data_IF_968344951893
#
_entry.id   IF_968344951893
#
_cell.length_a   1.000
_cell.length_b   1.000
_cell.length_c   1.000
_cell.angle_alpha   90.00
_cell.angle_beta   90.00
_cell.angle_gamma   90.00
#
_symmetry.space_group_name_H-M   'P 1'
#
loop_
_entity.id
_entity.type
_entity.pdbx_description
1 polymer ?
#
# COMPACT_ATOMS: atom_id res chain seq x y z
N UNK A 1 19.22 11.68 9.70
CA UNK A 1 18.68 10.44 9.59
C UNK A 1 17.21 10.43 10.39
N UNK A 2 16.43 10.54 8.90
CA UNK A 2 14.89 10.74 9.51
C UNK A 2 14.15 9.61 9.47
N UNK A 3 14.20 9.18 10.52
CA UNK A 3 13.25 7.74 10.81
C UNK A 3 11.86 8.44 10.84
N UNK A 4 11.50 7.42 9.44
CA UNK A 4 10.13 7.34 9.26
C UNK A 4 9.25 6.04 9.93
N UNK A 5 8.72 6.26 11.01
CA UNK A 5 7.37 5.26 11.42
C UNK A 5 6.69 5.17 10.59
N UNK A 6 7.26 3.88 9.50
CA UNK A 6 6.31 3.53 8.87
C UNK A 6 6.60 1.69 8.89
N UNK A 7 5.65 1.42 7.99
CA UNK A 7 5.16 -0.10 7.80
C UNK A 7 5.62 -1.03 6.25
N UNK A 8 6.58 -1.96 6.17
CA UNK A 8 6.79 -2.46 4.59
C UNK A 8 6.00 -3.72 4.53
N UNK A 9 4.81 -4.23 4.44
CA UNK A 9 4.38 -5.46 3.76
C UNK A 9 4.66 -5.66 2.66
N UNK A 10 5.27 -6.74 2.37
CA UNK A 10 6.03 -7.30 1.06
C UNK A 10 5.11 -8.55 1.05
N UNK A 11 4.45 -8.76 -0.12
CA UNK A 11 4.24 -10.25 -0.58
C UNK A 11 3.07 -10.64 -0.31
N UNK A 12 2.29 -11.01 -1.37
CA UNK A 12 0.95 -11.60 -1.98
C UNK A 12 1.76 -13.40 -1.93
N UNK A 13 1.69 -14.13 -1.15
CA UNK A 13 2.28 -15.44 -1.85
C UNK A 13 1.26 -16.82 -1.64
N UNK A 14 0.66 -17.09 -2.68
CA UNK A 14 0.45 -18.34 -2.93
C UNK A 14 0.87 -18.79 -4.27
N UNK A 15 1.61 -19.77 -4.35
CA UNK A 15 1.92 -20.46 -5.28
C UNK A 15 1.89 -20.10 -7.22
N UNK A 16 2.24 -20.19 -7.86
CA UNK A 16 2.45 -19.69 -9.62
C UNK A 16 2.11 -18.24 -9.40
N UNK A 17 3.12 -17.48 -9.97
CA UNK A 17 2.92 -15.83 -10.75
C UNK A 17 3.02 -15.37 -9.03
N UNK A 18 4.24 -14.59 -8.85
CA UNK A 18 4.37 -13.75 -8.08
C UNK A 18 4.01 -12.08 -8.44
N UNK A 19 3.54 -12.07 -7.46
CA UNK A 19 3.11 -10.25 -7.04
C UNK A 19 3.32 -9.95 -6.27
N UNK A 20 5.04 -9.91 -5.95
CA UNK A 20 4.98 -8.64 -4.82
C UNK A 20 5.34 -7.31 -5.08
N UNK A 21 4.13 -6.99 -4.75
CA UNK A 21 4.14 -5.44 -4.35
C UNK A 21 4.70 -4.85 -2.91
N UNK A 22 5.88 -4.18 -2.95
CA UNK A 22 6.02 -4.01 -1.83
C UNK A 22 4.94 -2.38 -1.43
N UNK A 23 5.17 -2.48 -0.09
CA UNK A 23 3.46 -1.34 0.53
C UNK A 23 4.23 -0.57 1.50
N UNK A 24 4.38 0.61 1.78
CA UNK A 24 4.80 1.03 2.23
C UNK A 24 4.21 1.57 3.03
N UNK A 25 3.38 1.54 4.43
CA UNK A 25 2.58 1.87 5.10
C UNK A 25 2.73 3.00 5.82
N UNK A 26 2.30 4.39 5.54
CA UNK A 26 2.98 5.32 6.46
C UNK A 26 1.58 5.77 7.14
N UNK A 27 1.64 6.66 8.61
CA UNK A 27 1.11 7.46 8.72
C UNK A 27 0.76 7.74 10.62
N UNK A 28 0.27 8.68 11.80
CA UNK A 28 0.44 8.75 12.86
C UNK A 28 0.49 7.51 13.54
N UNK A 29 1.24 7.50 14.81
CA UNK A 29 1.03 6.73 15.83
C UNK A 29 -0.57 6.18 16.28
N UNK A 30 -0.61 5.28 16.48
CA UNK A 30 -2.17 4.86 16.88
C UNK A 30 -3.15 4.79 15.54
N UNK A 31 -2.48 5.18 14.23
CA UNK A 31 -4.00 5.57 13.13
C UNK A 31 -4.22 3.92 12.90
N UNK A 32 -4.09 2.65 13.29
CA UNK A 32 -3.94 1.94 13.22
C UNK A 32 -3.62 0.53 12.22
N UNK A 33 -1.93 1.16 12.08
CA UNK A 33 -0.94 0.94 10.80
C UNK A 33 -0.31 -1.02 11.55
N UNK A 34 -0.73 -0.64 12.76
CA UNK A 34 -0.11 -2.11 13.08
C UNK A 34 -0.98 -3.51 12.91
N UNK A 35 -2.66 -2.99 13.47
CA UNK A 35 -4.20 -3.85 13.00
C UNK A 35 -4.28 -4.25 11.59
N UNK A 36 -3.98 -3.13 10.81
CA UNK A 36 -3.59 -3.66 8.86
C UNK A 36 -3.15 -4.45 8.37
N UNK A 37 -1.68 -4.19 9.11
CA UNK A 37 -0.37 -4.85 9.12
C UNK A 37 -0.83 -6.55 9.37
N UNK A 38 -1.22 -6.60 10.90
CA UNK A 38 -1.48 -7.94 11.36
C UNK A 38 -2.66 -8.45 10.49
N UNK A 39 -3.92 -7.92 10.15
CA UNK A 39 -4.84 -8.53 9.30
C UNK A 39 -4.26 -9.06 7.69
N UNK A 40 -3.46 -8.63 7.19
CA UNK A 40 -2.49 -8.40 5.99
C UNK A 40 -1.64 -9.58 5.98
N UNK A 41 -0.88 -10.19 7.25
CA UNK A 41 -0.74 -11.27 7.90
C UNK A 41 -1.41 -12.19 7.76
N UNK A 42 -2.40 -12.08 8.38
CA UNK A 42 -3.58 -13.65 8.30
C UNK A 42 -4.15 -13.85 6.69
N UNK A 43 -3.77 -12.85 5.79
CA UNK A 43 -4.61 -12.84 4.71
C UNK A 43 -3.18 -13.24 3.93
N UNK A 44 -2.19 -13.93 4.10
CA UNK A 44 -0.97 -14.54 3.61
C UNK A 44 -0.12 -13.73 2.92
N UNK A 45 -0.41 -12.35 3.33
CA UNK A 45 1.44 -11.19 3.08
C UNK A 45 2.10 -11.47 4.08
N UNK A 46 2.88 -10.56 3.64
CA UNK A 46 4.59 -10.78 4.68
C UNK A 46 4.95 -9.97 4.89
N UNK A 47 5.08 -9.77 6.19
CA UNK A 47 5.72 -8.45 7.26
C UNK A 47 7.10 -8.32 7.07
N UNK A 48 7.83 -7.35 6.51
CA UNK A 48 9.03 -6.89 6.45
C UNK A 48 9.42 -6.30 7.84
N UNK A 49 8.57 -5.24 8.17
CA UNK A 49 8.85 -4.60 9.22
C UNK A 49 7.57 -3.76 10.13
N UNK A 50 7.35 -3.68 11.50
CA UNK A 50 6.09 -2.49 11.54
C UNK A 50 6.55 -1.30 11.88
N UNK A 51 7.63 -1.34 13.09
CA UNK A 51 7.84 0.95 13.73
C UNK A 51 8.61 1.45 12.65
N UNK A 52 9.74 0.83 12.18
CA UNK A 52 10.79 1.49 12.08
C UNK A 52 11.28 0.59 10.62
N UNK A 53 11.20 1.45 9.20
CA UNK A 53 12.04 1.14 8.23
C UNK A 53 13.20 1.66 7.75
N UNK A 54 14.17 1.25 7.70
CA UNK A 54 15.55 0.90 6.93
C UNK A 54 15.99 0.95 5.25
N UNK A 55 15.51 2.33 4.49
CA UNK A 55 15.01 2.66 3.01
C UNK A 55 16.27 2.69 2.93
N UNK A 56 17.00 1.89 1.79
CA UNK A 56 17.75 1.71 0.90
C UNK A 56 17.72 2.16 -0.48
N UNK A 57 18.75 3.17 -1.01
CA UNK A 57 18.63 2.97 -2.70
C UNK A 57 19.49 2.10 -3.45
N UNK A 58 19.23 1.60 -4.37
CA UNK A 58 19.87 0.16 -4.63
C UNK A 58 20.04 1.05 -6.26
N UNK A 59 19.02 1.93 -6.71
CA UNK A 59 19.09 1.84 -8.22
C UNK A 59 18.60 3.03 -8.57
N UNK A 60 18.71 4.17 -8.85
CA UNK A 60 18.13 5.28 -9.89
C UNK A 60 16.24 5.14 -9.60
N UNK A 61 16.01 4.08 -9.57
CA UNK A 61 14.36 3.43 -9.86
C UNK A 61 14.12 2.89 -8.45
N UNK A 62 14.70 1.86 -7.64
CA UNK A 62 14.73 1.04 -6.99
C UNK A 62 15.21 1.45 -5.61
N UNK A 63 14.33 1.55 -4.37
CA UNK A 63 14.07 1.39 -3.09
C UNK A 63 14.21 0.39 -3.03
N UNK A 64 14.83 -0.06 -1.50
CA UNK A 64 14.63 -1.50 -0.70
C UNK A 64 14.43 -1.08 0.46
N UNK A 65 13.37 -1.68 1.21
CA UNK A 65 13.11 -1.57 3.13
C UNK A 65 13.63 -2.84 3.29
N UNK A 66 13.78 -2.82 4.88
CA UNK A 66 14.13 -3.53 5.90
C UNK A 66 14.30 -3.43 7.09
N UNK A 67 14.13 -4.13 8.44
CA UNK A 67 13.73 -3.84 9.32
C UNK A 67 15.31 -3.50 9.90
N UNK A 68 15.37 -2.50 11.11
CA UNK A 68 16.39 -2.92 12.27
C UNK A 68 16.27 -4.04 13.04
N UNK A 69 18.02 -4.68 13.15
CA UNK A 69 17.92 -5.67 13.74
C UNK A 69 17.38 -6.04 15.18
N UNK A 70 16.84 -5.25 15.59
CA UNK A 70 16.46 -5.34 17.15
C UNK A 70 15.13 -5.36 17.09
N UNK A 71 14.36 -4.59 16.44
CA UNK A 71 12.94 -5.10 15.79
C UNK A 71 12.43 -6.25 14.69
N UNK A 72 13.11 -6.64 14.38
CA UNK A 72 13.10 -8.05 13.37
C UNK A 72 11.63 -9.03 13.71
N UNK A 73 10.53 -8.59 12.82
CA UNK A 73 9.27 -9.70 13.00
C UNK A 73 8.65 -9.17 14.30
N UNK A 74 8.79 -7.97 14.91
CA UNK A 74 7.64 -7.68 16.41
C UNK A 74 6.74 -7.30 15.65
N UNK A 75 5.67 -7.17 16.21
CA UNK A 75 4.37 -5.96 16.30
C UNK A 75 4.22 -5.69 17.45
N UNK A 76 3.56 -4.17 17.85
CA UNK A 76 3.38 -3.71 19.03
C UNK A 76 1.53 -3.04 18.56
N UNK A 77 1.09 -3.89 19.66
CA UNK A 77 -0.47 -4.03 19.30
C UNK A 77 -0.81 -3.61 21.03
N UNK A 78 -1.59 -2.44 20.88
CA UNK A 78 -2.02 -1.56 21.69
C UNK A 78 -3.02 -2.61 22.41
N UNK A 79 -2.84 -2.63 24.35
CA UNK A 79 -3.79 -3.59 24.77
C UNK A 79 -3.11 -4.75 25.49
N UNK A 80 -2.22 -5.18 24.01
CA UNK A 80 -1.94 -6.70 24.26
C UNK A 80 -0.36 -6.68 24.36
N UNK A 81 0.30 -6.16 23.97
CA UNK A 81 2.04 -5.67 23.81
C UNK A 81 2.31 -6.29 22.37
N UNK A 82 3.65 -6.87 22.49
CA UNK A 82 4.72 -7.24 21.62
C UNK A 82 4.33 -8.54 21.10
N UNK A 83 4.01 -9.08 20.27
CA UNK A 83 4.03 -10.26 19.33
C UNK A 83 4.77 -10.12 18.25
N UNK A 84 5.62 -11.58 18.26
CA UNK A 84 6.49 -12.37 17.64
C UNK A 84 5.62 -12.89 16.30
N UNK A 85 6.15 -11.67 15.10
CA UNK A 85 5.13 -12.45 13.81
C UNK A 85 5.35 -13.83 13.17
N UNK A 86 6.88 -13.93 13.79
CA UNK A 86 7.42 -15.15 12.91
C UNK A 86 7.30 -16.56 13.60
N UNK A 87 6.96 -15.99 14.78
CA UNK A 87 6.85 -17.51 15.87
C UNK A 87 5.22 -18.07 15.82
N UNK A 88 4.18 -17.02 15.57
CA UNK A 88 3.17 -16.63 15.46
C UNK A 88 2.43 -17.46 14.46
N UNK A 89 2.72 -16.85 13.41
CA UNK A 89 2.23 -17.10 12.02
C UNK A 89 3.24 -17.71 10.94
N UNK A 90 4.42 -18.51 11.08
CA UNK A 90 5.47 -18.83 10.72
C UNK A 90 6.76 -18.18 10.35
N UNK A 91 7.54 -18.71 8.94
CA UNK A 91 8.58 -18.23 8.52
C UNK A 91 8.11 -17.38 7.42
N UNK A 92 6.64 -18.08 6.89
CA UNK A 92 6.43 -17.49 5.67
C UNK A 92 5.52 -16.53 5.46
N UNK A 93 5.61 -15.86 7.21
CA UNK A 93 4.70 -14.36 7.44
C UNK A 93 5.58 -13.26 7.69
N UNK A 94 6.95 -13.47 6.96
CA UNK A 94 7.82 -12.39 6.93
C UNK A 94 8.96 -12.38 6.18
N UNK A 95 9.40 -11.22 5.88
CA UNK A 95 10.67 -11.14 5.12
C UNK A 95 11.17 -10.10 5.35
N UNK A 96 12.84 -10.38 4.80
CA UNK A 96 14.11 -9.55 5.49
C UNK A 96 14.13 -8.23 4.66
N UNK A 97 13.79 -8.05 3.62
CA UNK A 97 13.92 -7.01 2.73
C UNK A 97 12.61 -6.73 1.67
N UNK A 98 12.14 -5.82 1.19
CA UNK A 98 11.44 -5.73 -0.10
C UNK A 98 11.37 -4.24 -0.87
N UNK A 99 11.54 -4.54 -1.95
CA UNK A 99 11.74 -3.18 -2.91
C UNK A 99 9.83 -2.20 -2.40
N UNK A 100 10.40 -1.10 -2.49
CA UNK A 100 9.06 -0.16 -2.10
C UNK A 100 8.67 0.22 -3.20
N UNK A 101 7.27 -0.28 -3.60
CA UNK A 101 6.62 0.02 -4.92
C UNK A 101 5.69 0.99 -5.20
N UNK A 102 4.96 1.10 -3.93
CA UNK A 102 4.15 2.07 -3.50
C UNK A 102 3.91 2.52 -2.19
N UNK A 103 3.57 3.82 -1.46
CA UNK A 103 3.12 4.34 -0.18
C UNK A 103 1.99 4.37 0.00
N UNK A 104 1.31 3.69 1.09
CA UNK A 104 0.05 4.51 1.69
C UNK A 104 -0.03 5.20 2.88
N UNK A 105 -0.09 6.39 2.37
CA UNK A 105 -0.54 7.55 4.27
C UNK A 105 -1.77 6.67 4.51
N UNK A 106 -2.01 6.65 5.78
CA UNK A 106 -3.04 6.84 6.41
C UNK A 106 -3.04 7.99 7.20
N UNK A 107 -4.23 8.58 6.87
CA UNK A 107 -4.93 9.85 8.00
C UNK A 107 -6.10 10.17 8.05
N UNK A 108 -6.46 10.54 9.66
CA UNK A 108 -7.63 10.87 10.22
C UNK A 108 -8.39 11.37 8.63
N UNK A 109 -9.85 10.78 9.10
CA UNK A 109 -11.26 11.56 8.23
C UNK A 109 -11.00 12.67 8.33
N UNK A 110 -10.99 13.92 7.06
CA UNK A 110 -11.15 15.15 7.01
C UNK A 110 -12.29 15.31 6.35
N UNK A 111 -13.41 15.90 6.87
CA UNK A 111 -14.67 16.15 5.66
C UNK A 111 -14.09 17.37 4.73
N UNK A 112 -13.19 18.49 5.37
CA UNK A 112 -12.98 19.17 4.23
C UNK A 112 -11.74 19.19 3.64
N UNK A 113 -11.52 18.01 3.35
CA UNK A 113 -10.57 17.47 2.18
C UNK A 113 -11.28 16.43 1.49
N UNK A 114 -10.96 16.91 0.22
CA UNK A 114 -11.89 16.09 -0.94
C UNK A 114 -10.50 14.64 -1.32
N UNK A 115 -11.00 13.78 -1.36
CA UNK A 115 -10.04 12.23 -1.71
C UNK A 115 -10.29 12.09 -3.08
N UNK A 116 -8.91 11.60 -3.66
CA UNK A 116 -9.43 11.55 -5.19
C UNK A 116 -10.36 9.81 -5.57
N UNK A 117 -11.21 9.88 -6.26
CA UNK A 117 -12.27 8.81 -6.40
C UNK A 117 -12.18 8.13 -7.83
N UNK A 118 -11.20 9.14 -8.17
CA UNK A 118 -11.24 8.23 -9.78
C UNK A 118 -9.80 7.80 -9.89
N UNK A 119 -8.84 8.26 -9.57
CA UNK A 119 -7.37 7.65 -9.62
C UNK A 119 -6.57 8.30 -10.80
N UNK A 120 -7.26 8.83 -11.73
CA UNK A 120 -6.77 9.52 -12.91
C UNK A 120 -5.07 10.35 -12.41
N UNK A 121 -5.13 10.79 -11.62
CA UNK A 121 -3.98 11.62 -11.06
C UNK A 121 -3.59 10.73 -10.08
N UNK A 122 -2.17 10.60 -10.21
CA UNK A 122 -0.93 10.07 -9.08
C UNK A 122 -0.73 11.10 -8.45
N UNK A 123 -0.15 10.53 -7.23
CA UNK A 123 0.63 11.49 -6.72
C UNK A 123 1.73 10.51 -6.41
N UNK A 124 2.89 11.33 -5.87
CA UNK A 124 4.10 10.64 -5.83
C UNK A 124 4.71 11.40 -4.32
N UNK A 125 5.78 10.56 -3.62
CA UNK A 125 6.33 10.94 -2.42
C UNK A 125 8.01 10.95 -2.70
N UNK A 126 8.43 11.44 -2.57
CA UNK A 126 10.16 11.22 -2.75
C UNK A 126 10.87 10.59 -1.35
N UNK A 127 11.83 9.50 -1.93
CA UNK A 127 12.48 9.49 -0.58
C UNK A 127 14.03 9.08 -1.29
N UNK A 128 14.99 9.61 -0.76
CA UNK A 128 16.89 9.41 -1.26
C UNK A 128 16.21 9.58 -3.02
N UNK A 129 15.90 10.94 -3.47
CA UNK A 129 16.02 11.01 -4.68
C UNK A 129 15.32 9.97 -5.63
N UNK A 130 14.20 9.22 -5.02
CA UNK A 130 13.42 8.54 -6.33
C UNK A 130 11.99 8.81 -5.37
N UNK A 131 11.04 8.99 -6.52
CA UNK A 131 10.13 8.98 -6.48
C UNK A 131 9.37 7.68 -6.46
N UNK A 132 8.00 7.80 -5.44
CA UNK A 132 7.23 6.52 -5.28
C UNK A 132 5.81 7.09 -5.48
N UNK A 133 4.82 6.03 -6.10
CA UNK A 133 3.90 6.34 -5.73
C UNK A 133 3.07 6.41 -5.20
N UNK A 134 2.20 7.13 -4.29
CA UNK A 134 1.64 7.57 -2.95
C UNK A 134 -0.03 7.60 -2.89
N UNK A 135 -0.78 6.91 -2.09
CA UNK A 135 -2.42 7.25 -2.21
C UNK A 135 -2.34 7.11 -0.49
N UNK A 136 -2.90 8.62 -0.72
CA UNK A 136 -3.50 9.04 0.71
C UNK A 136 -4.52 8.27 1.44
N UNK A 137 -4.92 7.54 2.08
CA UNK A 137 -6.18 6.82 2.62
C UNK A 137 -6.95 7.50 4.08
N UNK A 138 -7.89 7.86 3.94
CA UNK A 138 -8.66 8.41 5.17
C UNK A 138 -9.15 7.11 6.17
N UNK A 139 -8.82 7.07 7.05
CA UNK A 139 -9.27 5.83 8.33
C UNK A 139 -10.88 6.50 8.75
N UNK A 140 -11.59 5.67 9.11
CA UNK A 140 -12.80 6.22 9.51
C UNK A 140 -13.17 4.43 10.48
N UNK A 141 -14.36 5.18 11.06
CA UNK A 141 -15.14 3.69 11.73
C UNK A 141 -15.52 2.39 10.81
N UNK A 142 -15.46 1.31 10.37
CA UNK A 142 -16.16 0.40 9.79
C UNK A 142 -15.11 0.13 8.33
N UNK A 143 -14.37 0.86 7.98
CA UNK A 143 -13.51 0.92 6.93
C UNK A 143 -12.29 -0.50 6.77
N UNK A 144 -12.11 -1.40 6.40
CA UNK A 144 -11.75 -2.29 6.20
C UNK A 144 -10.17 -1.93 5.91
N UNK A 145 -8.77 -1.50 6.05
CA UNK A 145 -7.93 -0.92 6.09
C UNK A 145 -7.24 -2.03 5.02
N UNK A 146 -6.97 -3.14 5.32
CA UNK A 146 -6.35 -4.38 4.85
C UNK A 146 -6.83 -4.53 3.55
N UNK A 147 -8.05 -4.69 3.19
CA UNK A 147 -8.65 -4.99 2.20
C UNK A 147 -8.37 -3.86 1.13
N UNK A 148 -8.90 -2.31 1.52
CA UNK A 148 -7.97 -1.28 0.59
C UNK A 148 -6.46 -1.52 0.03
N UNK A 149 -5.52 -1.90 1.40
CA UNK A 149 -4.98 -1.83 1.18
C UNK A 149 -4.13 -2.92 0.06
N UNK A 150 -4.51 -3.91 -0.08
CA UNK A 150 -4.85 -4.91 -1.26
C UNK A 150 -5.24 -4.81 -2.48
N UNK A 151 -6.25 -4.29 -2.41
CA UNK A 151 -6.87 -4.12 -3.88
C UNK A 151 -6.15 -3.00 -3.99
N UNK A 152 -5.42 -1.73 -3.38
CA UNK A 152 -4.74 -0.73 -4.42
C UNK A 152 -2.99 -1.58 -4.35
N UNK A 153 -2.61 -2.51 -4.06
CA UNK A 153 -1.69 -3.25 -4.60
C UNK A 153 -1.84 -3.76 -5.36
N UNK A 154 -2.97 -4.48 -5.97
CA UNK A 154 -3.59 -5.53 -7.12
C UNK A 154 -3.60 -4.07 -8.35
N UNK A 155 -4.23 -3.48 -7.83
CA UNK A 155 -4.82 -2.07 -9.13
C UNK A 155 -3.15 -1.90 -9.43
N UNK A 156 -2.59 -1.45 -8.41
CA UNK A 156 -0.84 -0.79 -9.04
C UNK A 156 0.18 -1.59 -10.08
N UNK A 157 -0.47 -3.22 -9.54
CA UNK A 157 0.45 -3.89 -10.61
C UNK A 157 -0.43 -3.87 -11.78
N UNK A 158 -1.36 -3.58 -11.80
CA UNK A 158 -2.31 -4.23 -13.35
C UNK A 158 -1.92 -3.01 -14.37
N UNK A 159 -1.78 -1.22 -13.07
CA UNK A 159 -1.36 -0.44 -14.18
C UNK A 159 0.29 -0.65 -14.70
N UNK A 160 1.18 -1.28 -13.82
CA UNK A 160 2.46 -1.80 -14.30
C UNK A 160 2.27 -2.45 -15.44
N UNK A 161 1.34 -3.57 -15.57
CA UNK A 161 1.06 -3.96 -16.62
C UNK A 161 0.11 -3.66 -17.99
N UNK A 162 0.46 -2.14 -17.59
CA UNK A 162 -0.80 -1.62 -18.94
C UNK A 162 -1.61 -1.26 -19.00
N UNK A 163 -2.69 -1.84 -17.78
CA UNK A 163 -4.19 -1.61 -17.41
C UNK A 163 -4.42 -0.63 -16.30
N UNK A 164 -4.77 0.32 -17.32
CA UNK A 164 -5.34 1.37 -16.10
C UNK A 164 -7.08 1.15 -16.22
N UNK A 165 -7.56 0.79 -15.15
CA UNK A 165 -8.98 0.97 -14.66
C UNK A 165 -9.44 2.26 -14.91
N UNK A 166 -9.31 3.46 -14.31
CA UNK A 166 -9.33 4.44 -14.58
C UNK A 166 -9.38 5.34 -15.79
N UNK A 167 -8.81 5.17 -16.65
CA UNK A 167 -8.71 5.47 -17.96
C UNK A 167 -9.70 5.07 -18.68
N UNK A 168 -9.53 3.45 -18.72
CA UNK A 168 -10.53 3.10 -19.06
C UNK A 168 -11.91 3.28 -19.12
N UNK A 169 -12.27 3.32 -17.98
CA UNK A 169 -13.85 3.93 -17.39
C UNK A 169 -14.25 5.02 -18.30
N UNK A 170 -12.55 6.40 -17.87
CA UNK A 170 -12.99 7.55 -18.94
C UNK A 170 -13.33 7.14 -20.42
N UNK A 171 -12.26 6.51 -21.04
CA UNK A 171 -12.69 6.49 -22.37
C UNK A 171 -14.11 5.91 -22.56
N UNK A 172 -14.85 4.77 -21.68
CA UNK A 172 -16.36 4.19 -22.24
C UNK A 172 -17.20 5.36 -21.79
N UNK A 173 -16.83 6.17 -21.25
CA UNK A 173 -17.41 7.40 -20.98
C UNK A 173 -17.59 7.89 -22.03
N UNK A 174 -16.70 8.72 -22.42
CA UNK A 174 -16.55 9.14 -23.46
C UNK A 174 -17.25 9.09 -25.09
N UNK A 175 -16.64 7.40 -25.49
CA UNK A 175 -17.99 6.65 -26.32
C UNK A 175 -19.27 6.57 -25.94
N UNK A 176 -19.64 6.16 -24.72
CA UNK A 176 -21.19 6.34 -25.23
C UNK A 176 -21.76 8.08 -25.27
N UNK A 177 -20.93 9.24 -24.67
CA UNK A 177 -21.27 10.12 -24.56
C UNK A 177 -21.75 11.09 -26.39
N UNK A 178 -20.61 10.32 -27.15
CA UNK A 178 -20.27 10.45 -28.35
C UNK A 178 -21.66 9.61 -29.44
N UNK A 179 -22.10 8.45 -29.28
CA UNK A 179 -22.95 7.56 -29.33
C UNK A 179 -24.16 7.88 -29.05
N UNK A 180 -24.51 8.80 -27.94
CA UNK A 180 -26.15 9.65 -27.83
C UNK A 180 -26.22 10.73 -28.39
N UNK A 181 -25.16 11.69 -28.70
CA UNK A 181 -25.37 12.73 -29.63
C UNK A 181 -25.36 12.16 -30.47
N UNK A 182 -25.61 11.32 -31.67
CA UNK A 182 -26.28 10.68 -32.90
C UNK A 182 -27.34 10.52 -32.95
N UNK A 183 -28.01 9.84 -31.87
CA UNK A 183 -29.62 9.99 -31.64
C UNK A 183 -30.75 11.23 -31.39
N UNK A 184 -30.08 12.28 -31.40
CA UNK A 184 -30.83 13.01 -31.42
C UNK A 184 -30.79 14.15 -32.06
N UNK A 185 -30.25 14.02 -33.71
CA UNK A 185 -30.35 14.73 -34.31
C UNK A 185 -31.42 14.10 -35.82
N UNK A 186 -32.85 13.10 -35.35
CA UNK A 186 -33.25 12.59 -36.61
C UNK A 186 -34.87 13.43 -36.21
#
# INVERSE_FOLDING_TARGET
RDYYASRGLGDVYKRQDVYGVGVLITGESGIGKSEAALELIKRGHRLVTDDAVEIRKVSDETLVGSAPGVTKYFIELRGIGIIDVKTLFGVESVKETQEIDMVIKLEDWNKDREYDRLGLEEEYIEYLGNKVVCHTLPVRPGRNLAVIVESAAVNHRQKMMGYNAAKELYRRVQENLMRGGEDDDE
#
